data_IF_246086926920
#
_entry.id   IF_246086926920
#
_cell.length_a   1.000
_cell.length_b   1.000
_cell.length_c   1.000
_cell.angle_alpha   90.00
_cell.angle_beta   90.00
_cell.angle_gamma   90.00
#
_symmetry.space_group_name_H-M   'P 1'
#
loop_
_entity.id
_entity.type
_entity.pdbx_description
1 polymer ?
#
# COMPACT_ATOMS: atom_id res chain seq x y z
N UNK A 1 -3.62 11.21 15.60
CA UNK A 1 -2.61 10.53 14.97
C UNK A 1 -1.74 11.65 15.38
N UNK A 2 -1.07 11.34 16.17
CA UNK A 2 0.64 12.51 16.81
C UNK A 2 2.01 11.93 16.12
N UNK A 3 2.39 11.02 15.49
CA UNK A 3 3.64 10.85 15.15
C UNK A 3 3.33 10.72 13.36
N UNK A 4 2.95 11.98 12.68
CA UNK A 4 2.21 11.71 11.14
C UNK A 4 4.18 10.68 10.33
N UNK A 5 4.14 9.24 10.41
CA UNK A 5 5.00 9.01 10.19
C UNK A 5 5.60 9.39 8.36
N UNK A 6 6.49 9.98 8.00
CA UNK A 6 6.32 10.48 6.53
C UNK A 6 6.84 9.55 6.29
N UNK A 7 6.60 8.71 4.41
CA UNK A 7 7.43 8.44 3.55
C UNK A 7 9.14 9.18 2.87
N UNK A 8 9.66 8.56 2.41
CA UNK A 8 10.48 9.41 1.65
C UNK A 8 9.83 9.95 0.45
N UNK A 9 10.06 11.10 -0.37
CA UNK A 9 9.79 11.90 -1.07
C UNK A 9 9.67 11.16 -2.61
N UNK A 10 8.77 11.02 -3.50
CA UNK A 10 8.08 10.22 -4.25
C UNK A 10 8.10 9.02 -4.58
N UNK A 11 7.69 8.33 -3.10
CA UNK A 11 7.87 6.99 -3.08
C UNK A 11 6.48 6.29 -3.62
N UNK A 12 6.38 5.08 -3.83
CA UNK A 12 4.56 5.16 -3.97
C UNK A 12 4.23 4.01 -2.32
N UNK A 13 3.21 4.16 -2.22
CA UNK A 13 2.65 3.58 -0.90
C UNK A 13 1.37 3.25 -1.10
N UNK A 14 1.32 2.43 -0.25
CA UNK A 14 -0.02 1.21 -0.43
C UNK A 14 -0.71 1.20 0.79
N UNK A 15 -1.92 2.13 1.24
CA UNK A 15 -2.46 1.87 2.73
C UNK A 15 -3.62 1.45 2.67
N UNK A 16 -3.86 0.91 3.61
CA UNK A 16 -5.51 0.59 4.32
C UNK A 16 -6.18 1.88 5.11
N UNK A 17 -5.85 2.78 4.34
CA UNK A 17 -6.95 3.97 5.26
C UNK A 17 -7.74 4.36 4.77
N UNK A 18 -8.73 5.60 5.39
CA UNK A 18 -10.20 5.74 4.51
C UNK A 18 -9.43 7.31 3.68
N UNK A 19 -8.33 7.48 3.22
CA UNK A 19 -8.30 8.78 2.73
C UNK A 19 -6.60 8.57 2.65
N UNK A 20 -6.39 8.96 1.26
CA UNK A 20 -4.97 9.23 0.24
C UNK A 20 -4.90 10.84 0.08
N UNK A 21 -4.76 11.87 1.13
CA UNK A 21 -4.77 12.95 0.57
C UNK A 21 -3.21 13.18 -0.32
N UNK A 22 -2.90 14.21 -1.10
CA UNK A 22 -2.11 14.09 -1.86
C UNK A 22 -0.69 14.82 -0.60
N UNK A 23 0.30 14.73 -0.75
CA UNK A 23 1.25 15.18 0.31
C UNK A 23 1.63 14.80 1.33
N UNK A 24 0.43 14.23 2.06
CA UNK A 24 0.01 14.12 3.07
C UNK A 24 0.93 13.02 4.05
N UNK A 25 1.49 12.22 3.30
CA UNK A 25 2.40 11.42 3.78
C UNK A 25 3.99 11.23 3.40
N UNK A 26 3.83 12.57 1.83
CA UNK A 26 5.76 12.60 1.68
C UNK A 26 5.14 13.36 0.36
N UNK A 27 6.11 14.00 -0.04
CA UNK A 27 6.51 15.10 -1.53
C UNK A 27 6.57 14.60 -2.68
N UNK A 28 4.99 14.24 -3.53
CA UNK A 28 5.44 13.87 -4.60
C UNK A 28 5.38 11.96 -4.34
N UNK A 29 4.56 11.35 -3.43
CA UNK A 29 4.21 10.23 -2.79
C UNK A 29 3.13 10.14 -3.34
N UNK A 30 2.82 8.68 -4.16
CA UNK A 30 1.58 8.26 -4.58
C UNK A 30 1.15 7.29 -3.80
N UNK A 31 -0.08 7.80 -3.35
CA UNK A 31 -1.03 7.34 -2.19
C UNK A 31 -1.98 6.13 -2.47
N UNK A 32 -1.73 4.86 -2.50
CA UNK A 32 -2.80 3.72 -3.21
C UNK A 32 -3.72 3.45 -1.92
N UNK A 33 -5.25 2.72 -2.06
CA UNK A 33 -6.02 2.49 -1.45
C UNK A 33 -6.36 1.54 -1.45
N UNK A 34 -6.84 -0.15 -0.54
CA UNK A 34 -7.08 -0.79 -0.71
C UNK A 34 -7.48 -1.88 0.22
N UNK A 35 -7.25 -3.00 0.01
CA UNK A 35 -7.89 -3.84 1.71
C UNK A 35 -6.42 -4.55 1.83
N UNK A 36 -6.64 -4.80 3.49
CA UNK A 36 -5.64 -5.53 4.34
C UNK A 36 -4.91 -6.10 3.98
N UNK A 37 -5.48 -7.56 3.21
CA UNK A 37 -5.01 -8.80 2.26
C UNK A 37 -4.44 -8.05 1.33
N UNK A 38 -4.83 -7.30 0.50
CA UNK A 38 -3.97 -6.75 -0.60
C UNK A 38 -2.39 -6.27 -0.70
N UNK A 39 -2.42 -5.46 1.00
CA UNK A 39 -1.15 -4.67 1.60
C UNK A 39 -0.42 -5.69 2.06
N UNK A 40 -1.23 -6.75 2.58
CA UNK A 40 -0.18 -7.89 2.94
C UNK A 40 0.68 -8.23 1.35
N UNK A 41 -0.10 -8.60 1.11
CA UNK A 41 0.73 -8.81 -0.53
C UNK A 41 1.47 -8.17 -1.10
N UNK A 42 1.01 -7.21 -1.23
CA UNK A 42 1.96 -5.81 -1.40
C UNK A 42 3.13 -5.76 -1.04
N UNK A 43 2.96 -5.42 0.80
CA UNK A 43 4.28 -5.72 1.64
C UNK A 43 5.46 -7.04 1.21
N UNK A 44 5.08 -8.19 0.93
CA UNK A 44 5.74 -9.27 0.96
C UNK A 44 6.28 -9.30 -0.79
N UNK A 45 5.95 -8.93 -1.59
CA UNK A 45 6.20 -8.71 -3.02
C UNK A 45 7.29 -7.45 -3.21
N UNK A 46 6.88 -6.68 -2.07
CA UNK A 46 7.63 -5.33 -2.17
C UNK A 46 7.22 -4.34 -3.69
N UNK A 47 6.52 -4.85 -4.19
CA UNK A 47 5.21 -4.27 -5.69
C UNK A 47 4.15 -4.31 -5.08
N UNK A 48 3.54 -3.30 -5.92
CA UNK A 48 2.20 -3.48 -6.10
C UNK A 48 1.65 -4.75 -7.05
N UNK A 49 0.98 -5.52 -6.28
CA UNK A 49 0.45 -6.90 -6.72
C UNK A 49 -0.04 -7.32 -8.38
N UNK A 50 0.51 -7.66 -9.30
CA UNK A 50 -1.22 -8.07 -10.22
C UNK A 50 -2.07 -9.07 -9.64
N UNK A 51 -3.22 -9.12 -10.64
CA UNK A 51 -4.54 -10.09 -10.15
C UNK A 51 -3.91 -11.53 -9.92
N UNK A 52 -2.94 -12.12 -11.05
CA UNK A 52 -2.37 -13.22 -10.90
C UNK A 52 -1.58 -13.81 -9.59
N UNK A 53 -0.81 -12.69 -9.38
CA UNK A 53 0.37 -12.94 -8.33
C UNK A 53 -0.83 -13.00 -6.64
N UNK A 54 -1.79 -11.83 -6.89
CA UNK A 54 -2.54 -11.73 -5.43
C UNK A 54 -3.15 -13.15 -5.29
N UNK A 55 -3.85 -13.61 -6.53
CA UNK A 55 -4.90 -14.71 -5.94
C UNK A 55 -4.20 -15.87 -5.98
N UNK A 56 -2.78 -16.45 -6.64
CA UNK A 56 -1.81 -16.76 -6.57
C UNK A 56 -1.52 -17.08 -4.79
N UNK A 57 -1.46 -15.55 -3.76
CA UNK A 57 -0.65 -15.93 -2.47
C UNK A 57 -1.91 -15.53 -1.63
N UNK A 58 -3.11 -15.08 -1.71
CA UNK A 58 -4.52 -15.27 -0.97
C UNK A 58 -5.39 -16.53 -0.98
N UNK A 59 -5.55 -17.29 -2.27
CA UNK A 59 -5.69 -18.22 -2.50
C UNK A 59 -5.38 -19.51 -2.22
N UNK A 60 -4.16 -19.46 -2.02
CA UNK A 60 -3.31 -20.28 -1.17
C UNK A 60 -3.69 -20.32 0.20
N UNK A 61 -4.14 -19.16 0.77
CA UNK A 61 -4.02 -19.27 2.51
C UNK A 61 -5.90 -19.31 2.65
N UNK A 62 -6.54 -19.99 2.17
CA UNK A 62 -7.71 -20.33 2.73
C UNK A 62 -7.88 -22.19 2.40
#
# INVERSE_FOLDING_TARGET
MGNQARVEDNLTVFFTSTRNFNHHLGKGAQVYLGSAELAAVCAILGKIATLEEYMTIVALSC
#
